data_IF_929867811261
#
_entry.id   IF_929867811261
#
_cell.length_a   1.000
_cell.length_b   1.000
_cell.length_c   1.000
_cell.angle_alpha   90.00
_cell.angle_beta   90.00
_cell.angle_gamma   90.00
#
_symmetry.space_group_name_H-M   'P 1'
#
loop_
_entity.id
_entity.type
_entity.pdbx_description
1 polymer ?
#
# COMPACT_ATOMS: atom_id res chain seq x y z
N UNK A 1 -18.23 34.16 1.94
CA UNK A 1 -18.92 32.95 2.20
C UNK A 1 -18.12 31.68 1.50
N UNK A 2 -17.04 31.11 2.33
CA UNK A 2 -16.02 29.75 2.39
C UNK A 2 -17.20 28.81 2.57
N UNK A 3 -17.38 28.23 1.53
CA UNK A 3 -18.42 26.75 1.39
C UNK A 3 -17.21 25.21 1.84
N UNK A 4 -16.53 25.42 2.90
CA UNK A 4 -16.06 24.32 3.34
C UNK A 4 -16.57 22.79 2.79
N UNK A 5 -16.33 22.63 1.92
CA UNK A 5 -16.99 21.47 1.60
C UNK A 5 -16.21 19.81 2.32
N UNK A 6 -17.12 19.29 3.16
CA UNK A 6 -17.19 18.45 3.95
C UNK A 6 -17.01 17.11 2.91
N UNK A 7 -16.48 16.79 2.87
CA UNK A 7 -16.00 15.43 2.36
C UNK A 7 -16.38 14.61 3.53
N UNK A 8 -17.61 14.08 3.56
CA UNK A 8 -17.95 12.86 4.47
C UNK A 8 -16.97 11.27 4.12
N UNK A 9 -16.20 11.08 4.60
CA UNK A 9 -15.48 10.29 4.89
C UNK A 9 -16.48 8.85 4.92
N UNK A 10 -16.96 8.74 3.68
CA UNK A 10 -17.45 7.08 3.99
C UNK A 10 -16.85 6.11 4.90
N UNK A 11 -17.39 5.49 5.44
CA UNK A 11 -16.71 4.63 6.85
C UNK A 11 -15.86 3.70 6.18
N UNK A 12 -14.42 4.51 6.65
CA UNK A 12 -13.66 3.60 5.96
C UNK A 12 -13.40 1.92 6.97
N UNK A 13 -13.77 1.34 5.79
CA UNK A 13 -13.61 -0.13 6.17
C UNK A 13 -12.30 -0.18 6.44
N UNK A 14 -11.45 -1.04 7.83
CA UNK A 14 -10.17 -1.20 8.35
C UNK A 14 -10.04 -2.21 7.25
N UNK A 15 -9.30 -1.67 6.58
CA UNK A 15 -7.92 -2.58 5.82
C UNK A 15 -7.34 -3.35 6.53
N UNK A 16 -6.78 -4.33 6.02
CA UNK A 16 -5.51 -5.03 6.54
C UNK A 16 -4.41 -4.82 5.86
N UNK A 17 -3.03 -4.80 6.46
CA UNK A 17 -1.89 -4.24 6.11
C UNK A 17 -1.83 -5.12 4.82
N UNK A 18 -2.14 -6.27 4.77
CA UNK A 18 -1.78 -7.12 3.71
C UNK A 18 -3.01 -6.73 2.00
N UNK A 19 -3.95 -6.01 2.79
CA UNK A 19 -4.41 -5.71 1.83
C UNK A 19 -4.77 -4.63 0.92
N UNK A 20 -4.27 -3.18 1.97
CA UNK A 20 -3.64 -2.34 1.44
C UNK A 20 -2.36 -2.45 0.05
N UNK A 21 -1.32 -3.15 0.62
CA UNK A 21 0.26 -3.65 0.03
C UNK A 21 -0.36 -4.05 -1.11
N UNK A 22 -1.16 -5.08 -1.36
CA UNK A 22 -1.55 -5.49 -2.40
C UNK A 22 -2.69 -5.19 -3.10
N UNK A 23 -3.49 -4.01 -2.77
CA UNK A 23 -4.23 -3.38 -3.51
C UNK A 23 -3.88 -2.08 -4.04
N UNK A 24 -3.92 -1.21 -2.51
CA UNK A 24 -3.45 0.18 -2.68
C UNK A 24 -1.93 0.53 -3.16
N UNK A 25 -0.84 0.03 -2.76
CA UNK A 25 0.65 0.34 -3.26
C UNK A 25 0.88 -0.66 -4.55
N UNK A 26 0.18 -1.48 -4.60
CA UNK A 26 0.42 -2.24 -5.80
C UNK A 26 -0.26 -1.56 -6.76
N UNK A 27 -1.20 -1.00 -6.75
CA UNK A 27 -1.68 -0.01 -8.44
C UNK A 27 -0.82 0.96 -8.09
N UNK A 28 -0.82 1.61 -7.39
CA UNK A 28 0.46 2.93 -7.08
C UNK A 28 1.87 2.40 -8.17
N UNK A 29 2.55 1.63 -7.63
CA UNK A 29 3.13 1.08 -8.64
C UNK A 29 3.08 1.00 -10.32
N UNK A 30 1.95 0.31 -10.28
CA UNK A 30 1.43 0.15 -11.96
C UNK A 30 0.95 1.58 -12.74
N UNK A 31 0.54 2.37 -11.77
CA UNK A 31 -0.05 3.50 -12.26
C UNK A 31 1.03 4.55 -12.68
N UNK A 32 2.14 4.21 -12.01
CA UNK A 32 3.51 5.23 -11.95
C UNK A 32 4.27 3.95 -12.90
N UNK A 33 4.27 3.29 -13.50
CA UNK A 33 5.45 2.60 -13.73
C UNK A 33 6.69 2.21 -13.59
N UNK A 34 6.69 1.89 -12.25
CA UNK A 34 7.69 2.05 -11.00
C UNK A 34 8.04 0.79 -11.06
N UNK A 35 9.54 0.28 -10.66
CA UNK A 35 10.02 -0.95 -11.03
C UNK A 35 9.93 -1.37 -9.49
N UNK A 36 10.25 -0.62 -8.35
CA UNK A 36 9.59 -1.02 -7.02
C UNK A 36 9.49 -0.44 -6.07
N UNK A 37 9.05 -0.43 -5.19
CA UNK A 37 8.26 0.34 -3.88
C UNK A 37 8.65 -0.49 -2.79
N UNK A 38 9.02 -0.03 -1.68
CA UNK A 38 9.50 0.15 -0.60
C UNK A 38 8.14 0.70 0.47
N UNK A 39 7.46 0.04 1.36
CA UNK A 39 6.79 0.83 2.59
C UNK A 39 7.03 -0.06 3.86
N UNK A 40 6.84 1.28 4.84
CA UNK A 40 6.76 0.74 5.82
C UNK A 40 5.82 1.32 6.63
N UNK A 41 5.33 0.66 7.56
CA UNK A 41 3.83 1.23 8.36
C UNK A 41 5.00 1.69 9.84
N UNK A 42 5.86 1.95 10.37
CA UNK A 42 6.82 2.17 11.47
C UNK A 42 6.44 1.44 12.46
N UNK A 43 5.80 0.39 12.47
CA UNK A 43 5.08 -0.36 13.69
C UNK A 43 5.68 -1.78 13.68
N UNK A 44 6.79 -2.23 12.78
CA UNK A 44 7.22 -3.54 12.33
C UNK A 44 6.91 -4.12 11.28
N UNK A 45 6.04 -3.79 10.28
CA UNK A 45 5.62 -4.08 8.75
C UNK A 45 5.99 -3.46 7.89
N UNK A 46 6.52 -4.28 7.12
CA UNK A 46 7.24 -3.91 5.74
C UNK A 46 6.50 -5.06 4.96
N UNK A 47 6.44 -3.79 3.86
CA UNK A 47 5.75 -5.12 2.18
C UNK A 47 7.32 -4.22 1.12
N UNK A 48 7.38 -5.13 0.52
CA UNK A 48 8.68 -4.36 -0.69
C UNK A 48 7.57 -5.54 -2.23
N UNK A 49 7.44 -4.51 -3.08
CA UNK A 49 6.40 -4.78 -4.42
C UNK A 49 7.70 -4.68 -5.20
N UNK A 50 8.02 -5.77 -6.08
CA UNK A 50 8.99 -5.10 -7.40
C UNK A 50 8.38 -5.70 -8.90
N UNK A 51 8.79 -4.91 -9.78
CA UNK A 51 8.24 -5.78 -11.15
C UNK A 51 9.52 -6.69 -11.91
N UNK A 52 8.72 -7.77 -11.88
CA UNK A 52 9.85 -8.83 -12.56
C UNK A 52 10.32 -8.78 -14.30
N UNK A 53 11.28 -9.46 -14.30
CA UNK A 53 11.66 -9.06 -15.69
C UNK A 53 10.90 -9.93 -16.95
N UNK A 54 10.03 -11.18 -16.44
CA UNK A 54 8.78 -11.32 -16.82
C UNK A 54 7.83 -10.79 -17.08
N UNK A 55 7.37 -10.11 -16.34
CA UNK A 55 5.94 -8.83 -16.16
C UNK A 55 5.27 -9.13 -15.34
N UNK A 56 5.64 -9.60 -14.60
CA UNK A 56 4.57 -10.19 -13.00
C UNK A 56 5.37 -9.29 -11.97
N UNK A 57 4.61 -9.26 -10.92
CA UNK A 57 4.83 -8.43 -9.76
C UNK A 57 4.85 -9.07 -8.68
N UNK A 58 6.08 -9.10 -7.97
CA UNK A 58 6.64 -9.87 -6.47
C UNK A 58 6.13 -8.95 -5.24
N UNK A 59 5.46 -9.47 -4.44
CA UNK A 59 5.34 -9.19 -3.27
C UNK A 59 5.89 -10.03 -2.44
N UNK A 60 6.13 -9.07 -1.30
CA UNK A 60 6.91 -9.93 0.10
C UNK A 60 6.47 -8.84 1.33
N UNK A 61 5.88 -9.23 2.41
CA UNK A 61 5.74 -8.72 3.29
C UNK A 61 6.25 -9.69 3.96
N UNK A 62 6.49 -8.52 5.52
CA UNK A 62 7.10 -9.20 6.17
C UNK A 62 6.72 -8.32 7.57
N UNK A 63 6.78 -9.17 8.41
CA UNK A 63 6.12 -8.39 9.89
C UNK A 63 7.15 -9.24 11.14
N UNK A 64 7.25 -7.90 11.85
CA UNK A 64 8.43 -7.93 12.82
C UNK A 64 7.24 -7.84 14.08
N UNK A 65 7.21 -8.99 14.95
CA UNK A 65 6.59 -9.37 16.28
C UNK A 65 7.66 -8.15 17.31
N UNK A 66 7.40 -7.28 17.87
CA UNK A 66 8.29 -6.77 19.15
C UNK A 66 7.20 -7.78 20.13
N UNK A 67 7.94 -8.80 20.78
CA UNK A 67 7.40 -8.89 22.06
C UNK A 67 7.29 -8.23 23.37
#
# INVERSE_FOLDING_TARGET
MATESLVEKQGEKKISWEAFVKQDVLNFLMQHNLQSITVDDGAGKKAVIKHTSKGDFSVQITSNEIL
#
